data_IF_819762147216
#
_entry.id   IF_819762147216
#
_cell.length_a   1.000
_cell.length_b   1.000
_cell.length_c   1.000
_cell.angle_alpha   90.00
_cell.angle_beta   90.00
_cell.angle_gamma   90.00
#
_symmetry.space_group_name_H-M   'P 1'
#
loop_
_entity.id
_entity.type
_entity.pdbx_description
1 polymer ?
#
# COMPACT_ATOMS: atom_id res chain seq x y z
N UNK A 1 37.00 -15.56 9.53
CA UNK A 1 35.60 -15.56 9.49
C UNK A 1 35.59 -14.46 8.24
N UNK A 2 34.70 -15.28 7.95
CA UNK A 2 33.93 -14.87 6.24
C UNK A 2 32.58 -14.70 6.40
N UNK A 3 31.84 -13.42 6.61
CA UNK A 3 30.84 -13.09 6.39
C UNK A 3 30.13 -13.01 5.49
N UNK A 4 29.59 -14.61 5.14
CA UNK A 4 28.46 -14.23 3.93
C UNK A 4 27.15 -14.70 4.25
N UNK A 5 26.54 -13.61 4.53
CA UNK A 5 25.50 -13.10 4.25
C UNK A 5 24.43 -12.00 3.19
N UNK A 6 25.08 -11.83 2.71
CA UNK A 6 24.50 -10.44 1.85
C UNK A 6 24.41 -11.06 -0.12
N UNK A 7 23.05 -11.15 0.35
CA UNK A 7 22.41 -12.47 -1.25
C UNK A 7 21.16 -11.55 -1.35
N UNK A 8 20.57 -11.03 -0.87
CA UNK A 8 19.20 -10.15 -1.26
C UNK A 8 19.10 -8.33 -1.16
N UNK A 9 20.06 -8.00 -0.98
CA UNK A 9 20.34 -6.51 -1.32
C UNK A 9 21.34 -6.00 -2.69
N UNK A 10 21.26 -4.86 -3.07
CA UNK A 10 21.88 -4.08 -3.98
C UNK A 10 23.08 -3.27 -3.13
N UNK A 11 23.41 -2.05 -3.92
CA UNK A 11 25.01 -1.86 -3.62
C UNK A 11 24.51 -0.13 -2.47
N UNK A 12 23.19 -0.15 -2.30
CA UNK A 12 22.76 0.52 -1.19
C UNK A 12 22.15 -0.04 -0.02
N UNK A 13 22.31 -1.23 0.03
CA UNK A 13 21.59 -2.28 1.22
C UNK A 13 20.03 -2.13 0.89
N UNK A 14 19.58 -2.11 -0.66
CA UNK A 14 17.94 -1.75 -0.35
C UNK A 14 17.77 -3.31 -1.30
N UNK A 15 16.80 -3.80 -0.89
CA UNK A 15 15.86 -5.07 -1.38
C UNK A 15 16.35 -5.46 -2.94
N UNK A 16 16.83 -6.44 -3.54
CA UNK A 16 16.85 -6.64 -4.91
C UNK A 16 15.54 -6.97 -5.25
N UNK A 17 14.81 -5.72 -6.20
CA UNK A 17 13.34 -6.55 -7.09
C UNK A 17 13.05 -7.67 -7.18
N UNK A 18 12.13 -8.26 -6.80
CA UNK A 18 11.54 -9.39 -7.71
C UNK A 18 10.63 -9.14 -9.10
N UNK A 19 10.86 -10.47 -9.85
CA UNK A 19 10.13 -9.76 -10.68
C UNK A 19 8.76 -9.71 -10.46
N UNK A 20 7.57 -8.79 -10.97
CA UNK A 20 6.13 -8.86 -11.51
C UNK A 20 6.13 -10.01 -11.78
N UNK A 21 5.18 -10.88 -11.27
CA UNK A 21 4.10 -11.64 -11.29
C UNK A 21 2.65 -12.08 -11.92
N UNK A 22 2.59 -11.04 -10.98
CA UNK A 22 0.71 -11.13 -10.45
C UNK A 22 0.19 -10.96 -12.54
N UNK A 23 -0.91 -11.44 -12.44
CA UNK A 23 -1.75 -11.35 -13.53
C UNK A 23 -2.16 -9.89 -14.32
N UNK A 24 -1.60 -9.38 -15.78
CA UNK A 24 -1.89 -8.23 -16.08
C UNK A 24 -3.25 -7.82 -16.00
N UNK A 25 -3.67 -6.18 -15.30
CA UNK A 25 -4.94 -6.12 -15.09
C UNK A 25 -4.69 -4.74 -15.85
N UNK A 26 -6.23 -4.79 -16.55
CA UNK A 26 -6.49 -3.68 -17.10
C UNK A 26 -8.00 -3.13 -16.84
N UNK A 27 -8.09 -1.48 -17.36
CA UNK A 27 -9.74 -1.26 -16.73
C UNK A 27 -10.71 -1.39 -17.81
N UNK A 28 -10.03 -2.66 -18.74
CA UNK A 28 -11.22 -2.73 -19.49
C UNK A 28 -12.12 -4.40 -19.36
N UNK A 29 -11.15 -4.40 -18.27
CA UNK A 29 -12.21 -5.78 -17.55
C UNK A 29 -13.11 -5.63 -16.97
N UNK A 30 -13.89 -4.14 -16.40
CA UNK A 30 -14.67 -3.66 -15.88
C UNK A 30 -16.12 -3.72 -17.10
N UNK A 31 -15.61 -3.94 -17.83
CA UNK A 31 -16.35 -4.54 -19.43
C UNK A 31 -16.70 -5.95 -19.69
N UNK A 32 -16.12 -6.89 -19.18
CA UNK A 32 -16.58 -8.24 -18.88
C UNK A 32 -17.61 -8.58 -18.37
N UNK A 33 -18.16 -9.85 -18.73
CA UNK A 33 -19.52 -10.37 -17.79
C UNK A 33 -19.28 -10.49 -16.17
N UNK A 34 -18.12 -10.71 -15.90
CA UNK A 34 -17.96 -10.61 -14.78
C UNK A 34 -18.87 -9.41 -13.76
N UNK A 35 -18.47 -8.25 -14.48
CA UNK A 35 -19.03 -6.86 -13.96
C UNK A 35 -20.31 -6.46 -14.26
N UNK A 36 -21.08 -7.30 -15.40
CA UNK A 36 -22.29 -6.98 -16.04
C UNK A 36 -23.52 -6.38 -15.65
N UNK A 37 -23.28 -7.09 -14.46
CA UNK A 37 -24.16 -6.68 -13.30
C UNK A 37 -24.25 -5.24 -12.42
N UNK A 38 -23.16 -4.76 -12.16
CA UNK A 38 -22.93 -3.82 -11.79
C UNK A 38 -23.93 -2.36 -12.55
N UNK A 39 -24.27 -1.63 -11.73
CA UNK A 39 -25.19 -0.53 -12.47
C UNK A 39 -23.79 1.40 -12.58
N UNK A 40 -23.08 1.01 -11.89
CA UNK A 40 -21.80 2.18 -11.94
C UNK A 40 -20.56 1.24 -11.70
N UNK A 41 -19.51 2.26 -12.22
CA UNK A 41 -18.07 1.95 -12.50
C UNK A 41 -17.44 1.60 -10.99
N UNK A 42 -17.92 2.50 -9.92
CA UNK A 42 -17.90 2.51 -8.40
C UNK A 42 -18.42 0.88 -7.46
N UNK A 43 -19.99 0.56 -8.51
CA UNK A 43 -20.11 -0.77 -7.74
C UNK A 43 -19.14 -2.22 -8.45
N UNK A 44 -18.34 -1.86 -9.51
CA UNK A 44 -17.90 -3.01 -10.18
C UNK A 44 -16.42 -3.14 -9.48
N UNK A 45 -15.96 -0.96 -9.05
CA UNK A 45 -14.79 -1.58 -8.61
C UNK A 45 -14.86 -2.06 -6.42
N UNK A 46 -16.59 -1.87 -6.82
CA UNK A 46 -16.51 -2.74 -4.88
C UNK A 46 -16.53 -3.92 -4.96
N UNK A 47 -16.89 -4.57 -6.43
CA UNK A 47 -17.26 -6.17 -6.31
C UNK A 47 -15.68 -6.64 -6.29
N UNK A 48 -15.11 -6.06 -7.14
CA UNK A 48 -13.26 -5.95 -7.32
C UNK A 48 -12.83 -6.40 -6.08
N UNK A 49 -12.93 -5.11 -5.31
CA UNK A 49 -12.54 -5.49 -4.13
C UNK A 49 -12.94 -6.25 -3.10
N UNK A 50 -13.82 -6.74 -3.33
CA UNK A 50 -14.52 -8.10 -2.42
C UNK A 50 -14.20 -9.24 -3.12
N UNK A 51 -13.98 -9.34 -3.98
CA UNK A 51 -13.30 -10.15 -4.84
C UNK A 51 -12.16 -10.61 -4.27
N UNK A 52 -11.19 -9.40 -3.90
CA UNK A 52 -9.40 -9.03 -4.01
C UNK A 52 -9.78 -9.50 -2.24
N UNK A 53 -10.78 -9.22 -1.68
CA UNK A 53 -10.12 -9.27 -0.20
C UNK A 53 -10.82 -10.98 0.20
N UNK A 54 -11.33 -11.52 -0.23
CA UNK A 54 -11.57 -12.76 -0.37
C UNK A 54 -10.52 -13.72 -0.36
N UNK A 55 -9.28 -13.01 -0.99
CA UNK A 55 -8.71 -13.80 -1.35
C UNK A 55 -7.21 -13.53 -0.28
N UNK A 56 -7.59 -12.95 0.20
CA UNK A 56 -6.47 -12.29 0.65
C UNK A 56 -6.40 -12.37 2.47
N UNK A 57 -8.09 -12.27 3.20
CA UNK A 57 -8.09 -13.03 4.53
C UNK A 57 -7.41 -14.49 4.68
N UNK A 58 -7.35 -14.73 5.91
CA UNK A 58 -6.73 -15.94 6.69
C UNK A 58 -7.43 -16.34 7.83
N UNK A 59 -7.83 -17.41 8.25
CA UNK A 59 -8.48 -17.80 9.33
C UNK A 59 -8.27 -17.02 10.51
N UNK A 60 -6.97 -16.43 11.04
CA UNK A 60 -6.33 -15.59 12.01
C UNK A 60 -7.17 -13.60 12.11
N UNK A 61 -7.38 -13.84 10.55
CA UNK A 61 -8.10 -12.75 10.14
C UNK A 61 -9.31 -12.18 11.27
N UNK A 62 -9.62 -13.56 11.30
CA UNK A 62 -11.11 -13.50 12.62
C UNK A 62 -11.10 -13.88 13.91
N UNK A 63 -10.27 -13.92 14.25
CA UNK A 63 -9.74 -13.73 15.68
C UNK A 63 -10.11 -12.75 16.30
N UNK A 64 -10.80 -13.15 17.67
CA UNK A 64 -10.78 -11.73 18.47
C UNK A 64 -9.61 -11.18 19.13
N UNK A 65 -8.55 -11.35 18.64
CA UNK A 65 -6.87 -11.63 19.44
C UNK A 65 -7.08 -9.61 19.17
N UNK A 66 -7.51 -8.62 18.79
CA UNK A 66 -7.34 -7.46 18.71
C UNK A 66 -7.23 -6.49 19.87
N UNK A 67 -6.41 -5.39 19.54
CA UNK A 67 -6.36 -4.29 20.69
C UNK A 67 -8.17 -4.11 21.29
N UNK A 68 -8.74 -4.46 22.16
CA UNK A 68 -10.17 -3.67 22.22
C UNK A 68 -10.31 -2.21 22.20
N UNK A 69 -9.68 -1.68 21.72
CA UNK A 69 -9.33 0.03 20.90
C UNK A 69 -9.12 -0.30 19.93
N UNK A 70 -9.09 -0.95 18.96
CA UNK A 70 -9.62 -1.30 17.42
C UNK A 70 -10.28 -2.43 17.28
N UNK A 71 -10.69 -1.37 15.73
CA UNK A 71 -11.36 -2.27 15.12
C UNK A 71 -10.85 -2.36 13.92
N UNK A 72 -10.60 -4.00 13.00
CA UNK A 72 -10.13 -4.43 12.07
C UNK A 72 -11.41 -3.95 11.36
N UNK A 73 -11.55 -3.66 10.22
CA UNK A 73 -12.25 -2.94 9.39
C UNK A 73 -12.05 -3.53 7.77
N UNK A 74 -10.57 -4.16 7.27
CA UNK A 74 -10.56 -4.75 6.03
C UNK A 74 -8.66 -4.81 5.93
N UNK A 75 -8.52 -5.07 4.37
CA UNK A 75 -6.87 -5.23 4.21
C UNK A 75 -6.94 -4.08 2.64
N UNK A 76 -6.25 -3.97 2.58
CA UNK A 76 -5.50 -2.91 1.94
C UNK A 76 -4.01 -2.88 1.20
N UNK A 77 -4.06 -2.81 0.13
CA UNK A 77 -2.37 -2.73 -0.51
C UNK A 77 -2.23 -1.43 -1.09
N UNK A 78 -1.00 -1.04 -0.37
CA UNK A 78 -0.59 0.27 -0.35
C UNK A 78 0.77 0.35 -1.40
N UNK A 79 1.11 0.96 -2.78
CA UNK A 79 2.09 0.97 -3.39
C UNK A 79 3.15 2.55 -2.89
N UNK A 80 4.38 2.40 -3.71
CA UNK A 80 5.22 3.39 -3.92
C UNK A 80 6.23 3.34 -4.95
N UNK A 81 6.35 4.10 -5.91
CA UNK A 81 7.33 4.22 -6.76
C UNK A 81 8.76 5.05 -6.71
N UNK A 82 9.41 4.61 -7.41
CA UNK A 82 11.15 5.43 -6.88
C UNK A 82 11.44 5.92 -8.58
N UNK A 83 10.90 5.46 -9.76
CA UNK A 83 11.33 5.46 -11.04
C UNK A 83 10.48 6.09 -11.88
N UNK A 84 8.85 6.68 -11.65
CA UNK A 84 8.21 7.59 -12.54
C UNK A 84 7.91 8.90 -12.11
N UNK A 85 9.40 9.46 -12.44
CA UNK A 85 8.88 11.07 -12.89
C UNK A 85 9.33 11.32 -14.11
N UNK A 86 8.68 12.00 -14.96
CA UNK A 86 8.82 12.55 -16.45
C UNK A 86 10.36 13.30 -16.35
N UNK A 87 11.00 12.77 -17.41
CA UNK A 87 11.99 13.08 -17.67
C UNK A 87 13.52 13.12 -16.60
N UNK A 88 13.14 11.77 -15.55
CA UNK A 88 14.07 11.33 -14.27
C UNK A 88 14.56 9.70 -14.84
N UNK A 89 15.72 9.89 -15.30
CA UNK A 89 16.77 8.34 -15.56
C UNK A 89 16.95 7.55 -14.51
N UNK A 90 16.77 8.56 -13.36
CA UNK A 90 17.49 7.76 -11.90
C UNK A 90 16.61 7.89 -10.90
N UNK A 91 17.29 6.31 -10.23
CA UNK A 91 16.09 6.19 -8.84
C UNK A 91 16.23 7.56 -7.52
N UNK A 92 15.51 7.37 -6.98
CA UNK A 92 15.31 8.12 -5.45
C UNK A 92 16.01 7.09 -4.82
N UNK A 93 17.27 6.87 -4.14
CA UNK A 93 17.54 6.13 -3.61
C UNK A 93 16.87 6.58 -2.24
N UNK A 94 16.52 8.07 -1.59
CA UNK A 94 15.96 8.54 -0.50
C UNK A 94 14.28 7.97 0.02
N UNK A 95 14.09 8.19 -1.44
CA UNK A 95 12.55 7.61 -1.30
C UNK A 95 12.75 6.33 -0.45
N UNK A 96 13.37 5.36 -1.44
CA UNK A 96 13.39 4.04 -1.53
C UNK A 96 14.30 3.47 -0.40
N UNK A 97 14.75 4.08 0.39
CA UNK A 97 15.20 4.05 1.72
C UNK A 97 14.19 4.18 2.72
N UNK A 98 13.38 4.92 2.10
CA UNK A 98 12.32 5.74 3.77
C UNK A 98 10.92 4.08 3.40
N UNK A 99 11.03 4.10 2.23
CA UNK A 99 10.13 2.96 1.96
C UNK A 99 10.59 1.38 2.60
N UNK A 100 11.58 0.92 2.22
CA UNK A 100 12.35 -0.22 2.31
C UNK A 100 12.69 -0.41 4.10
N UNK A 101 12.58 0.48 4.79
CA UNK A 101 12.57 0.79 5.99
C UNK A 101 11.36 0.64 6.64
N UNK A 102 10.26 -0.29 6.00
CA UNK A 102 9.14 -0.28 6.77
C UNK A 102 9.15 -2.12 6.59
N UNK A 103 8.90 -2.30 8.00
CA UNK A 103 8.81 -3.85 8.21
C UNK A 103 7.20 -4.50 8.58
N UNK A 104 6.85 -5.74 8.32
CA UNK A 104 5.67 -6.64 8.49
C UNK A 104 5.76 -5.98 10.59
N UNK A 105 4.42 -5.85 10.94
CA UNK A 105 3.67 -5.42 11.57
C UNK A 105 4.45 -4.11 12.47
N UNK A 106 4.77 -3.38 11.71
CA UNK A 106 4.93 -1.64 11.63
C UNK A 106 3.30 -1.22 11.68
N UNK A 107 3.15 -0.14 12.00
CA UNK A 107 2.15 0.61 12.40
C UNK A 107 2.61 1.87 11.55
N UNK A 108 1.62 2.21 10.40
CA UNK A 108 1.21 3.26 9.91
C UNK A 108 -0.39 4.21 10.16
N UNK A 109 -0.12 5.49 10.13
CA UNK A 109 -1.76 6.44 10.44
C UNK A 109 -1.81 6.80 9.01
N UNK A 110 -3.37 7.12 8.93
CA UNK A 110 -3.87 7.63 7.62
C UNK A 110 -4.19 9.24 8.48
N UNK A 111 -3.53 9.99 8.16
CA UNK A 111 -3.84 11.51 8.20
C UNK A 111 -4.82 12.02 7.35
N UNK A 112 -5.80 12.50 7.94
CA UNK A 112 -6.37 13.71 6.47
C UNK A 112 -5.48 15.00 6.38
N UNK A 113 -5.41 15.50 4.99
CA UNK A 113 -4.69 16.65 4.68
C UNK A 113 -5.68 17.39 3.99
N UNK A 114 -5.10 18.55 3.82
CA UNK A 114 -5.63 19.68 2.72
C UNK A 114 -5.42 19.14 1.28
N UNK A 115 -6.84 19.09 0.42
CA UNK A 115 -6.64 18.17 -0.72
C UNK A 115 -5.62 19.52 -1.83
N UNK A 116 -5.12 20.35 -1.61
CA UNK A 116 -3.99 21.38 -1.44
C UNK A 116 -3.31 20.47 -1.69
N UNK A 117 -2.65 19.74 -0.85
CA UNK A 117 -1.34 18.94 -0.87
C UNK A 117 -1.37 17.53 -1.42
N UNK A 118 -2.31 16.87 -1.75
CA UNK A 118 -2.56 15.80 -2.08
C UNK A 118 -3.87 15.47 -2.87
N UNK A 119 -4.35 14.60 -4.34
CA UNK A 119 -5.07 14.01 -4.37
C UNK A 119 -6.01 13.38 -3.83
N UNK A 120 -5.69 12.93 -3.05
CA UNK A 120 -6.07 11.79 -2.11
C UNK A 120 -7.21 12.85 -0.80
N UNK A 121 -6.71 13.57 -0.55
CA UNK A 121 -7.09 14.22 0.79
C UNK A 121 -6.82 13.62 2.31
N UNK A 122 -5.87 12.69 1.88
CA UNK A 122 -5.19 12.11 3.25
C UNK A 122 -3.28 11.57 2.77
N UNK A 123 -2.65 11.21 3.91
CA UNK A 123 -1.39 11.08 4.01
C UNK A 123 -1.05 9.71 4.94
N UNK A 124 -0.43 8.71 3.99
CA UNK A 124 -0.04 8.12 5.17
C UNK A 124 1.60 8.48 5.93
N UNK A 125 1.72 8.14 7.12
CA UNK A 125 2.63 9.02 8.20
C UNK A 125 2.73 7.39 8.91
N UNK A 126 4.51 7.75 9.63
CA UNK A 126 5.12 6.85 10.67
C UNK A 126 3.99 7.43 12.07
N UNK A 127 3.72 6.69 13.31
CA UNK A 127 3.40 7.28 13.94
C UNK A 127 3.75 8.64 14.71
N UNK A 128 5.18 8.88 14.33
CA UNK A 128 5.84 10.29 15.00
C UNK A 128 5.35 11.06 13.73
N UNK A 129 4.33 11.55 12.89
CA UNK A 129 3.89 12.18 12.58
C UNK A 129 4.55 12.66 10.56
N UNK A 130 5.67 11.72 10.59
CA UNK A 130 6.66 11.78 9.46
C UNK A 130 5.65 11.02 7.98
N UNK A 131 5.81 11.86 6.92
CA UNK A 131 4.64 11.50 5.63
C UNK A 131 5.82 10.07 5.44
N UNK A 132 4.92 9.58 4.56
CA UNK A 132 5.18 8.07 4.22
C UNK A 132 4.82 8.16 2.03
N UNK A 133 5.48 7.97 1.34
CA UNK A 133 5.59 8.24 -0.14
C UNK A 133 4.23 7.25 -0.55
N UNK A 134 3.13 6.33 0.05
CA UNK A 134 2.68 5.61 -0.26
C UNK A 134 1.12 6.24 -0.99
N UNK A 135 0.81 5.42 -1.62
CA UNK A 135 -1.01 5.40 -2.43
C UNK A 135 -1.30 3.96 -2.30
N UNK A 136 -2.63 4.20 -2.01
CA UNK A 136 -3.51 2.79 -2.51
C UNK A 136 -3.03 2.34 -3.82
N UNK A 137 -3.00 1.06 -3.69
CA UNK A 137 -2.89 0.38 -4.90
C UNK A 137 -3.56 0.26 -6.23
N UNK A 138 -5.19 -0.30 -6.10
CA UNK A 138 -5.62 -0.32 -6.76
C UNK A 138 -6.57 0.75 -6.60
N UNK A 139 -7.38 0.65 -7.71
CA UNK A 139 -8.66 1.83 -7.24
C UNK A 139 -10.06 1.25 -6.13
N UNK A 140 -9.74 -0.22 -5.82
CA UNK A 140 -10.87 -0.56 -5.00
C UNK A 140 -9.97 0.04 -3.68
N UNK A 141 -8.40 -0.12 -3.46
CA UNK A 141 -8.44 0.04 -2.33
C UNK A 141 -8.09 1.57 -1.71
N UNK A 142 -7.83 2.16 -2.85
CA UNK A 142 -8.17 3.86 -2.76
C UNK A 142 -9.63 3.92 -2.37
N UNK A 143 -11.01 3.16 -3.27
CA UNK A 143 -12.53 2.95 -2.83
C UNK A 143 -12.82 2.63 -1.15
N UNK A 144 -11.87 1.91 -1.02
CA UNK A 144 -12.04 0.85 0.75
C UNK A 144 -11.78 1.82 1.66
N UNK A 145 -10.28 2.91 1.67
CA UNK A 145 -9.90 3.99 2.77
C UNK A 145 -10.95 5.24 2.44
N UNK A 146 -11.20 5.79 1.22
CA UNK A 146 -11.96 6.54 1.30
C UNK A 146 -13.57 6.87 2.15
N UNK A 147 -14.05 5.64 1.99
CA UNK A 147 -15.24 5.13 2.95
C UNK A 147 -15.02 4.74 4.19
N UNK A 148 -13.74 4.12 4.48
CA UNK A 148 -13.40 3.94 5.41
C UNK A 148 -13.17 5.23 6.32
N UNK A 149 -12.66 5.92 5.92
CA UNK A 149 -11.98 7.60 6.78
C UNK A 149 -13.48 8.11 6.84
N UNK A 150 -14.18 8.08 5.70
CA UNK A 150 -15.62 9.02 6.13
C UNK A 150 -16.54 8.19 6.77
N UNK A 151 -16.22 6.94 7.27
CA UNK A 151 -17.21 6.27 8.32
C UNK A 151 -16.64 6.70 9.86
N UNK A 152 -15.74 7.26 10.31
CA UNK A 152 -14.80 7.64 11.19
C UNK A 152 -15.29 8.55 11.84
N UNK A 153 -15.96 8.11 12.68
CA UNK A 153 -16.32 9.29 14.04
C UNK A 153 -15.59 10.54 14.53
N UNK A 154 -15.85 11.33 14.78
CA UNK A 154 -15.41 12.76 15.62
C UNK A 154 -13.88 12.25 16.36
N UNK A 155 -13.99 11.09 17.22
CA UNK A 155 -12.50 10.75 18.03
C UNK A 155 -12.11 9.31 17.47
N UNK A 156 -12.06 8.70 16.24
CA UNK A 156 -11.69 7.19 15.41
C UNK A 156 -10.72 8.18 14.59
N UNK A 157 -10.03 7.27 13.85
CA UNK A 157 -8.57 7.49 12.98
C UNK A 157 -8.74 5.96 12.43
N UNK A 158 -7.80 6.32 11.36
CA UNK A 158 -7.43 5.06 10.57
C UNK A 158 -5.98 5.07 11.19
N UNK A 159 -5.63 3.26 11.51
CA UNK A 159 -4.30 3.09 11.41
C UNK A 159 -4.22 1.83 10.40
N UNK A 160 -2.79 1.01 9.80
CA UNK A 160 -2.94 0.03 8.85
C UNK A 160 -1.43 -0.73 9.93
N UNK A 161 -1.98 -2.00 10.28
CA UNK A 161 -0.90 -2.72 10.27
C UNK A 161 -0.17 -3.60 8.89
N UNK A 162 0.93 -3.35 9.47
CA UNK A 162 1.76 -3.91 8.00
C UNK A 162 2.03 -5.53 7.78
N UNK A 163 1.39 -6.34 7.11
CA UNK A 163 1.24 -7.54 7.02
C UNK A 163 2.63 -7.77 5.96
N UNK A 164 2.99 -7.41 5.37
CA UNK A 164 3.94 -8.40 4.40
C UNK A 164 4.66 -6.50 3.37
N UNK A 165 5.64 -6.27 3.22
CA UNK A 165 6.64 -5.97 2.21
C UNK A 165 7.10 -6.67 1.22
N UNK A 166 7.13 -5.83 -0.24
CA UNK A 166 7.65 -6.37 -1.79
C UNK A 166 8.10 -5.59 -2.16
N UNK A 167 8.95 -5.89 -3.19
CA UNK A 167 10.13 -4.68 -3.47
C UNK A 167 10.19 -5.59 -5.10
N UNK A 168 9.24 -5.08 -5.94
CA UNK A 168 9.18 -5.37 -7.69
C UNK A 168 9.76 -4.35 -8.02
N UNK A 169 10.30 -5.13 -9.67
CA UNK A 169 10.88 -4.20 -10.41
C UNK A 169 11.80 -4.45 -11.82
N UNK A 170 12.43 -3.76 -12.23
CA UNK A 170 13.45 -4.71 -13.39
C UNK A 170 14.44 -3.75 -13.62
N UNK A 171 15.92 -4.32 -13.53
CA UNK A 171 16.99 -3.54 -14.07
C UNK A 171 17.38 -3.59 -15.42
N UNK A 172 17.34 -3.10 -16.53
CA UNK A 172 18.45 -2.60 -17.66
C UNK A 172 17.07 -4.15 -18.45
N UNK A 173 15.85 -4.55 -18.19
CA UNK A 173 15.02 -5.59 -19.02
C UNK A 173 14.03 -5.11 -19.89
N UNK A 174 14.26 -3.96 -20.16
CA UNK A 174 14.13 -3.00 -21.25
C UNK A 174 15.09 -2.84 -22.27
N UNK A 175 14.67 -3.42 -23.48
CA UNK A 175 15.64 -3.70 -24.86
C UNK A 175 16.56 -1.99 -25.25
N UNK A 176 15.41 -1.65 -25.48
CA UNK A 176 15.12 -0.06 -26.00
C UNK A 176 15.45 0.92 -25.14
N UNK A 177 15.51 0.30 -24.01
CA UNK A 177 16.27 1.52 -22.81
C UNK A 177 17.08 0.28 -21.58
N UNK A 178 18.19 0.23 -21.79
CA UNK A 178 19.34 -1.10 -21.10
C UNK A 178 19.11 0.19 -20.12
N UNK A 179 19.53 1.21 -19.79
CA UNK A 179 19.18 2.00 -18.40
C UNK A 179 18.33 2.32 -17.60
N UNK A 180 16.92 1.64 -18.03
CA UNK A 180 15.58 2.16 -17.54
C UNK A 180 15.91 1.05 -16.57
N UNK A 181 15.67 1.53 -15.00
CA UNK A 181 15.78 0.74 -14.06
C UNK A 181 13.77 1.23 -13.48
N UNK A 182 12.98 0.25 -12.80
CA UNK A 182 12.14 0.83 -12.73
C UNK A 182 11.65 -0.11 -11.16
N UNK A 183 11.31 0.26 -9.80
CA UNK A 183 11.08 -0.36 -9.10
C UNK A 183 9.75 0.40 -8.08
N UNK A 184 9.37 -0.80 -7.52
CA UNK A 184 7.50 -0.71 -7.15
C UNK A 184 7.60 -1.09 -5.82
N UNK A 185 7.62 -0.71 -4.51
CA UNK A 185 7.77 -1.06 -3.59
C UNK A 185 5.98 -1.32 -2.81
N UNK A 186 5.30 -2.49 -2.66
CA UNK A 186 4.24 -2.68 -1.89
C UNK A 186 4.15 -3.17 -1.21
N UNK A 187 3.08 -2.29 0.16
CA UNK A 187 3.01 -2.62 1.64
C UNK A 187 1.59 -3.15 1.38
N UNK A 188 1.21 -4.55 2.19
CA UNK A 188 0.03 -5.03 2.38
C UNK A 188 -0.20 -4.78 3.86
N UNK A 189 -1.66 -4.49 3.96
CA UNK A 189 -1.89 -3.46 5.28
C UNK A 189 -3.25 -4.32 5.61
N UNK A 190 -3.38 -5.01 7.18
CA UNK A 190 -4.95 -4.80 8.09
C UNK A 190 -5.06 -3.34 8.71
N UNK A 191 -5.99 -2.69 8.16
CA UNK A 191 -6.48 -1.53 8.12
C UNK A 191 -7.87 -1.57 9.09
N UNK A 192 -7.06 -0.53 10.58
CA UNK A 192 -8.32 -0.46 11.87
C UNK A 192 -8.57 0.71 11.88
N UNK A 193 -9.64 0.66 12.43
CA UNK A 193 -10.36 1.89 13.19
C UNK A 193 -9.82 1.83 14.26
N UNK A 194 -9.32 3.14 14.88
CA UNK A 194 -8.97 3.27 16.22
C UNK A 194 -9.49 4.56 17.11
N UNK A 195 -9.68 4.11 18.44
CA UNK A 195 -10.32 5.38 19.07
C UNK A 195 -9.15 6.46 19.42
N UNK A 196 -9.13 7.44 19.42
CA UNK A 196 -8.06 8.49 20.19
C UNK A 196 -8.39 8.20 21.70
N UNK A 197 -7.68 7.75 22.00
CA UNK A 197 -7.39 7.87 23.64
C UNK A 197 -6.58 8.96 23.83
N UNK A 198 -6.98 10.16 24.17
CA UNK A 198 -6.42 11.09 24.95
C UNK A 198 -5.46 10.47 25.78
N UNK A 199 -4.20 10.05 25.98
CA UNK A 199 -3.33 9.87 26.82
C UNK A 199 -3.52 11.01 28.07
N UNK A 200 -4.13 10.56 29.34
CA UNK A 200 -4.15 11.19 30.58
C UNK A 200 -3.06 11.85 30.33
N UNK A 201 -3.05 12.86 29.99
CA UNK A 201 -1.66 13.87 30.17
C UNK A 201 -2.36 14.98 31.70
#
# INVERSE_FOLDING_TARGET
>A
MDNSNNRGVDEFGLPLPKKYDASPWDAREYLTDTYAETKTLEDAIEMRGQDAFAHEVDPADFSDDDDPRETRIGIAELWADSTWQVGISKRDVELERTVAAIQAGDLLEIRVCPMSRDELGYQFCLPNGNPLPYSPYHDYDAQFLDRALKACRAHEYLVCRVRSVECYGGNNDVPVDPLFCWRVYTCKVTVFRRNWAPELN
#
